data_IF_006349939252
#
_entry.id   IF_006349939252
#
_cell.length_a   1.000
_cell.length_b   1.000
_cell.length_c   1.000
_cell.angle_alpha   90.00
_cell.angle_beta   90.00
_cell.angle_gamma   90.00
#
_symmetry.space_group_name_H-M   'P 1'
#
loop_
_entity.id
_entity.type
_entity.pdbx_description
1 polymer ?
#
# COMPACT_ATOMS: atom_id res chain seq x y z
N UNK A 1 98.55 -11.10 25.34
CA UNK A 1 97.53 -10.71 25.09
C UNK A 1 95.79 -11.52 25.61
N UNK A 2 95.63 -10.92 26.42
CA UNK A 2 94.25 -11.26 27.10
C UNK A 2 94.36 -12.47 28.33
N UNK A 3 94.03 -12.49 29.35
CA UNK A 3 93.56 -13.49 30.33
C UNK A 3 92.52 -12.68 31.11
N UNK A 4 91.37 -13.72 31.07
CA UNK A 4 90.52 -13.98 31.95
C UNK A 4 89.76 -13.69 33.48
N UNK A 5 88.93 -13.76 33.41
CA UNK A 5 87.97 -13.68 34.96
C UNK A 5 87.16 -12.54 35.55
N UNK A 6 87.05 -12.36 36.71
CA UNK A 6 85.47 -12.89 36.90
C UNK A 6 85.34 -12.03 38.16
N UNK A 7 83.56 -12.25 38.25
CA UNK A 7 82.67 -12.00 39.62
C UNK A 7 83.44 -10.89 40.64
N UNK A 8 81.86 -10.50 40.75
CA UNK A 8 80.87 -10.40 42.37
C UNK A 8 81.29 -8.96 42.86
N UNK A 9 80.42 -8.84 43.98
CA UNK A 9 79.87 -8.22 45.29
C UNK A 9 80.56 -6.91 45.63
N UNK A 10 79.55 -5.12 45.31
CA UNK A 10 78.68 -4.84 46.07
C UNK A 10 79.74 -4.46 47.34
N UNK A 11 79.30 -2.72 47.70
CA UNK A 11 78.86 -2.23 49.01
C UNK A 11 78.51 -0.99 48.71
N UNK A 12 77.60 -0.59 49.56
CA UNK A 12 76.55 0.27 49.57
C UNK A 12 77.30 1.66 49.97
N UNK A 13 77.11 3.02 49.27
CA UNK A 13 76.15 4.38 50.14
C UNK A 13 75.52 5.24 49.31
N UNK A 14 74.69 5.80 50.17
CA UNK A 14 73.69 6.43 49.41
C UNK A 14 73.94 8.02 49.13
N UNK A 15 73.34 8.31 48.32
CA UNK A 15 73.08 9.88 48.46
C UNK A 15 71.78 10.19 47.06
N UNK A 16 70.93 10.94 47.50
CA UNK A 16 69.39 10.44 46.76
C UNK A 16 69.70 11.37 45.46
N UNK A 17 68.58 11.38 44.02
CA UNK A 17 68.73 11.74 43.24
C UNK A 17 66.98 11.90 42.77
N UNK A 18 66.06 12.57 43.28
CA UNK A 18 64.55 12.38 42.62
C UNK A 18 64.44 12.80 41.46
N UNK A 19 64.21 11.60 40.68
CA UNK A 19 63.71 11.75 38.91
C UNK A 19 62.51 12.08 39.23
N UNK A 20 61.69 12.73 38.40
CA UNK A 20 60.63 12.83 38.41
C UNK A 20 59.94 12.05 37.23
N UNK A 21 58.62 11.27 38.00
CA UNK A 21 57.64 9.94 37.44
C UNK A 21 57.43 10.14 35.62
N UNK A 22 57.81 9.25 35.27
CA UNK A 22 57.73 9.12 33.79
C UNK A 22 55.82 8.40 33.68
N UNK A 23 55.48 10.35 33.90
CA UNK A 23 53.63 10.23 32.99
C UNK A 23 53.44 9.62 32.04
N UNK A 24 53.24 8.34 31.48
CA UNK A 24 52.63 7.28 30.24
C UNK A 24 51.97 8.58 29.79
N UNK A 25 51.73 9.38 28.97
CA UNK A 25 51.01 10.03 28.20
C UNK A 25 50.24 8.72 27.11
N UNK A 26 49.39 7.78 27.47
CA UNK A 26 48.55 7.80 27.00
C UNK A 26 47.72 9.18 25.98
N UNK A 27 48.26 9.38 24.84
CA UNK A 27 47.28 10.24 24.01
C UNK A 27 46.18 9.15 23.48
N UNK A 28 45.07 10.07 24.23
CA UNK A 28 43.99 10.00 23.49
C UNK A 28 44.08 10.42 22.09
N UNK A 29 43.70 9.67 21.05
CA UNK A 29 43.84 9.68 19.82
C UNK A 29 42.37 10.33 19.47
N UNK A 30 41.61 11.74 19.44
CA UNK A 30 40.61 11.73 19.67
C UNK A 30 40.25 11.06 17.94
N UNK A 31 39.67 9.67 18.35
CA UNK A 31 38.69 9.31 16.75
C UNK A 31 38.14 10.42 16.94
N UNK A 32 38.18 10.87 15.66
CA UNK A 32 37.42 11.76 14.36
C UNK A 32 35.82 11.08 14.29
N UNK A 33 34.68 11.92 14.28
CA UNK A 33 33.54 11.02 14.66
C UNK A 33 33.27 10.42 13.90
N UNK A 34 33.32 8.88 13.67
CA UNK A 34 32.78 8.18 12.53
C UNK A 34 31.53 8.91 11.49
N UNK A 35 32.37 9.13 10.07
CA UNK A 35 31.61 9.48 9.89
C UNK A 35 30.08 9.03 9.42
N UNK A 36 29.30 10.57 10.05
CA UNK A 36 27.84 9.61 10.13
C UNK A 36 27.40 9.23 8.76
N UNK A 37 27.00 7.41 9.30
CA UNK A 37 26.95 6.63 7.82
C UNK A 37 25.40 6.99 6.92
N UNK A 38 25.62 7.42 6.16
CA UNK A 38 24.77 8.04 4.92
C UNK A 38 23.19 7.41 5.11
N UNK A 39 22.33 7.60 6.01
CA UNK A 39 21.30 7.03 6.19
C UNK A 39 20.50 6.68 5.01
N UNK A 40 20.23 5.52 4.37
CA UNK A 40 19.26 4.94 3.18
C UNK A 40 18.27 6.03 2.84
N UNK A 41 17.88 6.00 1.78
CA UNK A 41 16.62 7.21 1.46
C UNK A 41 15.87 5.97 0.91
N UNK A 42 14.44 6.17 0.76
CA UNK A 42 13.72 5.56 0.35
C UNK A 42 12.76 6.94 -0.34
N UNK A 43 12.54 6.58 -1.74
CA UNK A 43 11.47 7.49 -2.42
C UNK A 43 10.22 6.42 -2.56
N UNK A 44 9.22 6.80 -1.89
CA UNK A 44 7.60 6.07 -1.80
C UNK A 44 6.71 6.89 -2.57
N UNK A 45 6.61 6.60 -3.88
CA UNK A 45 5.27 7.24 -4.38
C UNK A 45 4.10 6.54 -4.61
N UNK A 46 2.93 7.38 -4.82
CA UNK A 46 1.59 6.46 -4.95
C UNK A 46 1.15 7.33 -6.51
N UNK A 47 0.59 6.54 -7.14
CA UNK A 47 0.06 6.87 -8.38
C UNK A 47 -1.34 5.92 -8.32
N UNK A 48 -2.59 7.30 -7.39
CA UNK A 48 -3.65 7.03 -7.28
C UNK A 48 -5.12 7.32 -8.30
N UNK A 49 -5.62 6.12 -8.70
CA UNK A 49 -7.03 6.64 -9.62
C UNK A 49 -7.96 7.28 -8.19
N UNK A 50 -8.28 8.82 -8.85
CA UNK A 50 -9.24 9.52 -7.86
C UNK A 50 -10.59 9.57 -8.88
N UNK A 51 -11.44 8.62 -9.88
CA UNK A 51 -12.37 8.37 -9.99
C UNK A 51 -13.46 8.58 -9.43
N UNK A 52 -14.57 8.59 -9.44
CA UNK A 52 -16.00 8.52 -8.41
C UNK A 52 -15.82 7.19 -7.94
N UNK A 53 -15.57 5.83 -8.59
CA UNK A 53 -15.64 4.04 -7.88
C UNK A 53 -14.46 4.10 -6.98
N UNK A 54 -13.45 4.46 -6.32
CA UNK A 54 -12.26 4.52 -5.89
C UNK A 54 -12.49 5.58 -4.56
N UNK A 55 -13.69 5.66 -4.34
CA UNK A 55 -13.94 6.94 -2.55
C UNK A 55 -13.63 5.69 -1.94
N UNK A 56 -14.08 4.52 -1.81
CA UNK A 56 -13.72 3.69 -0.04
C UNK A 56 -12.15 3.15 -0.29
N UNK A 57 -11.85 3.13 -1.74
CA UNK A 57 -9.92 2.59 -1.31
C UNK A 57 -9.22 4.16 -1.47
N UNK A 58 -9.77 5.49 -1.74
CA UNK A 58 -8.73 6.26 -1.45
C UNK A 58 -8.91 6.35 -0.08
N UNK A 59 -10.03 6.50 1.15
CA UNK A 59 -10.44 6.76 2.45
C UNK A 59 -9.49 5.72 3.11
N UNK A 60 -9.29 4.25 2.64
CA UNK A 60 -8.33 3.49 3.00
C UNK A 60 -6.77 3.72 3.16
N UNK A 61 -6.14 4.15 2.05
CA UNK A 61 -4.90 4.91 1.66
C UNK A 61 -4.44 5.82 2.01
N UNK A 62 -5.56 6.93 2.58
CA UNK A 62 -5.44 7.80 3.79
C UNK A 62 -5.52 7.38 4.69
N UNK A 63 -6.12 6.24 5.84
CA UNK A 63 -5.56 5.91 6.65
C UNK A 63 -4.68 4.84 7.32
N UNK A 64 -4.08 4.27 6.49
CA UNK A 64 -2.98 3.34 6.39
C UNK A 64 -1.42 3.73 5.85
N UNK A 65 -1.26 4.99 5.36
CA UNK A 65 0.18 5.12 4.85
C UNK A 65 0.84 6.06 6.02
N UNK A 66 0.02 6.99 6.94
CA UNK A 66 0.58 7.40 8.18
C UNK A 66 1.37 5.68 8.55
N UNK A 67 1.04 5.22 9.36
CA UNK A 67 0.83 4.10 9.50
C UNK A 67 2.43 3.26 8.47
N UNK A 68 2.37 3.18 7.59
CA UNK A 68 3.57 2.36 6.53
C UNK A 68 4.75 3.28 6.69
N UNK A 69 4.70 4.53 6.70
CA UNK A 69 5.34 5.23 6.69
C UNK A 69 6.30 4.98 8.15
N UNK A 70 5.45 5.19 9.43
CA UNK A 70 5.77 4.84 10.38
C UNK A 70 7.16 3.73 10.39
N UNK A 71 6.19 2.66 10.15
CA UNK A 71 6.72 1.53 10.39
C UNK A 71 8.16 1.19 9.16
N UNK A 72 8.20 2.10 8.34
CA UNK A 72 9.39 1.95 7.78
C UNK A 72 10.05 2.62 7.43
N UNK A 73 10.09 3.86 8.56
CA UNK A 73 11.46 4.42 9.39
C UNK A 73 11.90 4.15 10.49
N UNK A 74 10.96 2.94 11.10
CA UNK A 74 11.69 1.95 12.02
C UNK A 74 12.65 1.36 11.60
N UNK A 75 13.30 1.03 10.18
CA UNK A 75 14.32 0.33 9.51
C UNK A 75 15.78 0.33 10.44
N UNK A 76 16.66 -1.06 10.48
CA UNK A 76 18.00 -0.03 10.90
C UNK A 76 18.88 -0.95 9.56
N UNK A 77 19.65 0.18 9.57
CA UNK A 77 19.94 1.55 9.83
C UNK A 77 18.13 2.31 9.09
N UNK A 78 18.27 2.96 9.92
CA UNK A 78 16.97 4.22 9.87
C UNK A 78 16.78 4.82 8.68
N UNK A 79 15.74 4.52 7.27
CA UNK A 79 15.68 5.05 6.49
C UNK A 79 15.19 6.71 6.15
N UNK A 80 15.24 7.63 5.53
CA UNK A 80 14.70 8.98 5.70
C UNK A 80 13.85 7.98 4.66
N UNK A 81 12.44 8.31 4.94
CA UNK A 81 11.26 7.91 3.67
C UNK A 81 10.61 9.19 3.10
N UNK A 82 10.79 9.77 1.96
CA UNK A 82 10.03 10.80 1.32
C UNK A 82 9.00 10.24 0.54
N UNK A 83 7.66 10.92 0.61
CA UNK A 83 6.64 10.25 0.15
C UNK A 83 6.23 11.61 -1.09
N UNK A 84 5.69 10.78 -2.35
CA UNK A 84 5.07 11.60 -3.10
C UNK A 84 3.83 10.82 -3.89
N UNK A 85 2.92 11.53 -4.25
CA UNK A 85 1.43 11.20 -4.51
C UNK A 85 1.47 11.84 -6.25
N UNK A 86 1.18 11.39 -6.84
CA UNK A 86 0.39 11.07 -7.86
C UNK A 86 -1.33 10.92 -8.15
N UNK A 87 -2.32 12.38 -8.35
CA UNK A 87 -3.63 11.54 -8.40
C UNK A 87 -4.10 11.93 -10.04
N UNK A 88 -4.18 10.67 -10.65
CA UNK A 88 -5.06 10.91 -11.81
C UNK A 88 -6.64 10.58 -11.83
N UNK A 89 -7.21 11.06 -13.33
CA UNK A 89 -8.56 11.13 -13.42
C UNK A 89 -8.71 10.69 -14.86
N UNK A 90 -9.60 10.94 -15.84
CA UNK A 90 -9.57 10.89 -17.03
C UNK A 90 -9.78 12.54 -17.46
N UNK A 91 -9.38 12.47 -18.65
CA UNK A 91 -9.74 13.12 -19.96
C UNK A 91 -11.26 14.12 -19.58
N UNK A 92 -11.61 15.42 -19.97
CA UNK A 92 -12.41 15.68 -19.62
C UNK A 92 -13.56 15.88 -17.70
N UNK A 93 -12.51 15.53 -16.91
CA UNK A 93 -12.45 15.83 -15.49
C UNK A 93 -11.68 16.89 -15.04
N UNK A 94 -12.03 17.48 -13.82
CA UNK A 94 -11.48 18.39 -13.43
C UNK A 94 -9.61 18.50 -13.36
N UNK A 95 -9.77 17.41 -13.51
CA UNK A 95 -8.36 17.12 -13.55
C UNK A 95 -7.71 15.82 -13.97
N UNK A 96 -6.55 15.80 -15.09
CA UNK A 96 -6.25 14.63 -15.69
C UNK A 96 -5.15 14.09 -14.33
N UNK A 97 -4.34 14.49 -14.35
CA UNK A 97 -3.34 14.25 -13.21
C UNK A 97 -2.96 15.56 -12.40
N UNK A 98 -2.76 15.26 -10.67
CA UNK A 98 -2.40 16.19 -9.66
C UNK A 98 -1.38 15.67 -9.42
N UNK A 99 -0.03 16.52 -9.02
CA UNK A 99 1.00 16.05 -8.08
C UNK A 99 1.06 16.43 -7.19
N UNK A 100 1.97 15.77 -6.14
CA UNK A 100 2.16 16.52 -5.01
C UNK A 100 3.93 15.86 -4.60
N UNK A 101 4.37 16.50 -4.83
CA UNK A 101 5.70 16.85 -4.70
C UNK A 101 6.18 15.88 -3.27
N UNK A 102 7.46 15.35 -3.36
CA UNK A 102 8.11 14.10 -2.13
C UNK A 102 8.10 14.99 -1.28
N UNK A 103 7.82 14.46 0.08
CA UNK A 103 7.98 15.20 1.44
C UNK A 103 8.33 14.21 2.12
N UNK A 104 9.28 14.24 3.06
CA UNK A 104 9.28 13.18 4.85
C UNK A 104 8.71 14.00 5.89
N UNK A 105 8.17 15.48 5.86
CA UNK A 105 7.14 15.68 6.20
C UNK A 105 5.96 14.80 6.61
N UNK A 106 5.79 13.62 6.99
CA UNK A 106 4.54 12.67 7.43
C UNK A 106 3.06 13.79 7.17
N UNK A 107 3.06 15.09 8.19
CA UNK A 107 2.00 15.24 8.30
C UNK A 107 1.71 16.26 7.15
N UNK A 108 2.95 16.59 6.75
CA UNK A 108 2.27 17.34 5.16
C UNK A 108 1.78 15.87 4.57
N UNK A 109 2.45 14.75 4.09
CA UNK A 109 2.35 13.88 3.29
C UNK A 109 0.97 13.68 3.75
N UNK A 110 0.33 13.42 4.59
CA UNK A 110 -1.13 13.12 5.25
C UNK A 110 -1.96 13.97 5.15
N UNK A 111 -1.96 15.38 4.85
CA UNK A 111 -2.26 16.03 4.50
C UNK A 111 -2.94 15.97 2.88
N UNK A 112 -1.80 16.05 2.14
CA UNK A 112 -1.85 16.13 0.80
C UNK A 112 -2.94 14.93 0.28
N UNK A 113 -2.69 13.31 1.11
CA UNK A 113 -3.32 12.41 0.66
C UNK A 113 -4.86 12.74 0.74
N UNK A 114 -5.48 13.25 2.26
CA UNK A 114 -6.25 13.40 2.81
C UNK A 114 -7.32 14.29 1.99
N UNK A 115 -6.64 15.51 0.84
CA UNK A 115 -7.24 16.93 0.02
C UNK A 115 -8.06 15.95 -0.81
N UNK A 116 -7.10 14.11 -1.07
CA UNK A 116 -7.63 13.63 -2.85
C UNK A 116 -9.45 13.42 -2.37
N UNK A 117 -10.08 13.42 -3.40
CA UNK A 117 -11.42 13.38 -3.55
C UNK A 117 -11.72 12.28 -4.67
N UNK A 118 -12.58 11.46 -4.89
CA UNK A 118 -13.50 10.77 -5.51
C UNK A 118 -14.14 11.45 -6.20
N UNK A 119 -13.76 12.05 -7.45
CA UNK A 119 -14.92 12.08 -8.37
C UNK A 119 -14.51 12.41 -9.75
N UNK A 120 -15.64 12.33 -10.79
CA UNK A 120 -15.13 12.55 -11.76
C UNK A 120 -14.91 10.99 -12.70
N UNK A 121 -14.79 10.75 -13.96
CA UNK A 121 -14.97 9.40 -14.72
C UNK A 121 -16.20 9.52 -15.41
N UNK A 122 -17.06 8.05 -15.67
CA UNK A 122 -17.94 7.98 -16.02
C UNK A 122 -17.89 7.31 -17.79
N UNK A 123 -16.96 7.00 -18.08
CA UNK A 123 -16.38 5.93 -19.19
C UNK A 123 -15.72 5.25 -18.06
N UNK A 124 -15.69 3.46 -18.53
CA UNK A 124 -14.13 2.98 -18.49
C UNK A 124 -13.78 3.01 -20.22
N UNK A 125 -12.27 2.66 -20.35
CA UNK A 125 -10.98 3.34 -19.55
C UNK A 125 -10.95 4.21 -18.78
N UNK A 126 -9.77 4.57 -17.70
CA UNK A 126 -9.19 5.41 -17.45
C UNK A 126 -7.78 6.08 -17.65
N UNK A 127 -7.62 7.39 -17.50
CA UNK A 127 -5.82 8.24 -17.77
C UNK A 127 -4.80 7.40 -17.10
N UNK A 128 -4.73 6.42 -17.29
CA UNK A 128 -3.71 5.68 -16.32
C UNK A 128 -1.95 5.73 -17.10
N UNK A 129 -1.89 5.85 -18.36
CA UNK A 129 -0.69 5.88 -19.04
C UNK A 129 -0.41 7.61 -18.80
N UNK A 130 -1.13 8.49 -18.63
CA UNK A 130 -1.11 9.94 -18.22
C UNK A 130 -0.38 10.17 -16.80
N UNK A 131 -1.27 9.34 -16.14
CA UNK A 131 -0.49 9.03 -14.58
C UNK A 131 0.74 8.62 -14.23
N UNK A 132 1.41 7.16 -15.08
CA UNK A 132 2.49 6.78 -15.31
C UNK A 132 3.81 8.12 -15.34
N UNK A 133 3.18 8.26 -16.56
CA UNK A 133 4.14 9.68 -17.17
C UNK A 133 4.45 10.43 -16.43
N UNK A 134 3.28 11.27 -16.00
CA UNK A 134 3.74 12.47 -14.64
C UNK A 134 4.11 11.70 -13.08
N UNK A 135 3.65 10.56 -12.83
CA UNK A 135 4.47 9.94 -11.67
C UNK A 135 5.73 9.92 -12.02
N UNK A 136 6.75 9.30 -13.31
CA UNK A 136 7.92 9.03 -13.31
C UNK A 136 8.70 10.28 -13.60
N UNK A 137 7.74 11.27 -14.53
CA UNK A 137 8.30 12.58 -15.10
C UNK A 137 8.75 14.18 -14.01
N UNK A 138 7.48 14.28 -13.48
CA UNK A 138 6.97 15.25 -12.77
C UNK A 138 7.28 15.14 -11.19
N UNK A 139 7.78 13.80 -10.52
CA UNK A 139 7.61 13.61 -9.42
C UNK A 139 9.08 13.95 -9.47
N UNK A 140 9.81 14.38 -8.13
CA UNK A 140 11.21 14.79 -8.28
C UNK A 140 12.25 13.68 -7.49
N UNK A 141 11.82 12.66 -8.31
CA UNK A 141 12.70 11.58 -7.80
C UNK A 141 14.13 11.53 -7.49
N UNK A 142 14.72 11.23 -6.30
CA UNK A 142 16.08 11.32 -5.32
C UNK A 142 17.34 10.85 -6.77
N UNK A 143 18.12 11.95 -7.22
CA UNK A 143 18.97 11.77 -7.67
C UNK A 143 20.43 9.90 -7.19
N UNK A 144 19.98 10.23 -5.85
CA UNK A 144 20.67 9.46 -5.49
C UNK A 144 21.02 7.70 -5.81
N UNK A 145 22.04 7.26 -6.07
CA UNK A 145 21.62 6.14 -7.20
C UNK A 145 21.54 4.77 -6.11
N UNK A 146 21.88 5.07 -4.94
CA UNK A 146 21.73 4.08 -3.88
C UNK A 146 20.31 4.35 -3.14
N UNK A 147 19.61 4.69 -3.32
CA UNK A 147 18.42 5.26 -2.84
C UNK A 147 17.25 4.32 -3.50
N UNK A 148 16.33 3.43 -2.56
CA UNK A 148 15.56 2.95 -3.24
C UNK A 148 14.11 3.31 -3.82
N UNK A 149 13.97 2.74 -4.44
CA UNK A 149 12.30 4.42 -5.72
C UNK A 149 11.33 3.12 -5.91
N UNK A 150 10.29 3.15 -5.01
CA UNK A 150 9.17 2.25 -4.96
C UNK A 150 7.62 3.38 -5.39
N UNK A 151 7.09 2.74 -6.30
CA UNK A 151 5.99 3.14 -7.09
C UNK A 151 5.04 2.46 -6.89
N UNK A 152 3.47 2.57 -6.05
CA UNK A 152 2.23 1.57 -6.02
C UNK A 152 1.50 2.98 -6.67
N UNK A 153 1.09 1.89 -8.06
CA UNK A 153 0.42 2.19 -9.10
C UNK A 153 -1.49 1.65 -8.58
N UNK A 154 -2.17 2.78 -8.23
CA UNK A 154 -3.47 1.68 -7.15
C UNK A 154 -4.92 2.38 -8.45
N UNK A 155 -5.81 1.48 -8.69
CA UNK A 155 -6.45 1.59 -9.67
C UNK A 155 -7.50 0.49 -9.66
N UNK A 156 -8.81 0.49 -10.99
CA UNK A 156 -9.79 -0.15 -10.61
C UNK A 156 -9.98 -0.31 -12.21
N UNK A 157 -9.50 0.34 -13.45
CA UNK A 157 -9.71 0.49 -14.58
C UNK A 157 -8.39 0.22 -15.40
N UNK A 158 -8.84 -0.11 -16.60
CA UNK A 158 -7.72 -0.27 -18.09
C UNK A 158 -7.09 1.13 -18.27
N UNK A 159 -6.02 1.20 -18.66
CA UNK A 159 -5.76 2.60 -19.29
C UNK A 159 -6.53 2.86 -20.87
N UNK A 160 -6.61 3.97 -20.50
CA UNK A 160 -7.45 4.18 -21.96
C UNK A 160 -6.59 4.92 -22.79
N UNK A 161 -6.67 4.19 -24.32
CA UNK A 161 -5.84 4.26 -25.10
C UNK A 161 -6.21 5.85 -26.17
N UNK A 162 -5.69 6.80 -25.96
CA UNK A 162 -5.87 8.20 -26.62
C UNK A 162 -4.64 8.28 -27.97
N UNK A 163 -5.26 8.88 -28.85
CA UNK A 163 -4.32 9.01 -30.00
C UNK A 163 -3.03 10.26 -29.72
N UNK A 164 -2.06 10.04 -30.04
CA UNK A 164 -0.72 10.18 -29.34
C UNK A 164 -0.85 10.98 -28.22
N UNK A 165 -1.01 9.56 -27.40
CA UNK A 165 -0.87 9.52 -25.54
C UNK A 165 0.55 8.83 -25.10
N UNK A 166 0.85 8.56 -23.94
CA UNK A 166 1.73 7.79 -23.29
C UNK A 166 1.33 6.29 -23.63
N UNK A 167 2.64 5.63 -23.61
CA UNK A 167 2.71 4.58 -23.31
C UNK A 167 2.89 4.04 -22.13
N UNK A 168 2.33 3.06 -21.27
CA UNK A 168 2.25 2.07 -20.02
C UNK A 168 3.68 0.99 -20.47
N UNK A 169 3.67 0.67 -21.22
CA UNK A 169 4.97 -0.27 -21.32
C UNK A 169 6.27 0.47 -21.22
N UNK A 170 6.15 1.25 -22.33
CA UNK A 170 7.81 2.37 -22.82
C UNK A 170 7.95 2.87 -21.40
N UNK A 171 6.58 3.78 -20.14
CA UNK A 171 7.01 4.23 -19.15
C UNK A 171 7.59 3.15 -17.99
N UNK A 172 7.05 1.80 -18.03
CA UNK A 172 7.33 0.87 -16.91
C UNK A 172 9.11 0.48 -17.52
N UNK A 173 9.18 0.22 -18.45
CA UNK A 173 10.41 0.19 -19.34
C UNK A 173 11.17 1.30 -18.79
N UNK A 174 10.75 2.53 -18.82
CA UNK A 174 11.65 3.60 -18.37
C UNK A 174 11.79 3.99 -16.85
N UNK A 175 10.67 3.39 -15.94
CA UNK A 175 10.39 3.86 -14.81
C UNK A 175 11.84 2.56 -13.90
N UNK A 176 12.44 1.22 -14.74
CA UNK A 176 13.12 0.47 -14.22
C UNK A 176 14.90 0.72 -14.73
N UNK A 177 15.05 1.40 -15.80
CA UNK A 177 15.99 1.85 -15.96
C UNK A 177 16.92 3.21 -15.05
N UNK A 178 15.55 3.55 -14.20
CA UNK A 178 15.91 4.76 -13.69
C UNK A 178 15.68 3.79 -11.97
N UNK A 179 16.10 2.55 -11.74
CA UNK A 179 15.91 1.80 -10.62
C UNK A 179 14.44 2.24 -10.06
N UNK A 180 13.45 2.94 -10.95
CA UNK A 180 12.38 2.75 -9.57
C UNK A 180 11.25 1.45 -10.50
N UNK A 181 10.92 0.56 -9.28
CA UNK A 181 9.99 -0.31 -9.29
C UNK A 181 8.73 0.23 -9.41
N UNK A 182 7.66 -0.58 -9.88
CA UNK A 182 6.47 -0.08 -9.73
C UNK A 182 5.49 -1.53 -9.64
N UNK A 183 5.00 -1.22 -8.37
CA UNK A 183 4.01 -2.43 -7.78
C UNK A 183 2.27 -1.71 -8.05
N UNK A 184 1.43 -2.81 -9.08
CA UNK A 184 0.46 -2.43 -8.95
C UNK A 184 -0.38 -3.13 -8.48
N UNK A 185 -1.57 -2.53 -7.50
CA UNK A 185 -2.72 -2.95 -6.95
C UNK A 185 -3.90 -2.79 -7.41
N UNK A 186 -4.93 -3.44 -7.96
CA UNK A 186 -6.02 -3.97 -8.49
C UNK A 186 -6.82 -3.43 -7.75
N UNK A 187 -8.30 -2.84 -7.66
CA UNK A 187 -9.17 -2.71 -7.13
C UNK A 187 -10.37 -3.16 -7.86
N UNK A 188 -11.54 -3.37 -6.39
CA UNK A 188 -12.89 -3.29 -7.33
C UNK A 188 -13.23 -2.96 -8.14
N UNK A 189 -13.58 -3.72 -9.11
CA UNK A 189 -13.83 -3.01 -10.36
C UNK A 189 -12.78 -3.54 -11.59
N UNK A 190 -11.62 -3.67 -11.69
CA UNK A 190 -10.63 -3.93 -12.11
C UNK A 190 -10.55 -5.25 -13.43
N UNK A 191 -11.44 -4.98 -14.42
CA UNK A 191 -11.48 -5.80 -15.42
C UNK A 191 -10.25 -6.93 -15.95
N UNK A 192 -10.21 -7.90 -16.63
CA UNK A 192 -9.48 -8.84 -17.09
C UNK A 192 -8.33 -8.16 -17.80
N UNK A 193 -8.79 -6.83 -18.71
CA UNK A 193 -7.83 -6.57 -19.33
C UNK A 193 -6.69 -5.16 -19.13
N UNK A 194 -7.23 -4.78 -18.05
CA UNK A 194 -7.23 -3.84 -16.61
C UNK A 194 -6.15 -4.77 -16.12
N UNK A 195 -6.33 -6.00 -15.43
CA UNK A 195 -5.60 -6.31 -15.06
C UNK A 195 -4.91 -7.11 -15.45
N UNK A 196 -4.70 -7.75 -17.05
CA UNK A 196 -3.35 -8.20 -17.67
C UNK A 196 -2.25 -6.97 -17.81
N UNK A 197 -2.53 -5.41 -18.17
CA UNK A 197 -2.30 -4.62 -18.01
C UNK A 197 -1.11 -4.11 -17.07
N UNK A 198 -1.73 -3.84 -15.57
CA UNK A 198 -1.33 -4.13 -14.23
C UNK A 198 -0.04 -5.21 -13.97
N UNK A 199 -0.31 -6.11 -14.47
CA UNK A 199 0.24 -7.74 -14.34
C UNK A 199 2.06 -7.23 -14.97
N UNK A 200 1.42 -6.74 -16.43
CA UNK A 200 2.52 -5.87 -17.11
C UNK A 200 3.75 -5.30 -16.60
N UNK A 201 2.98 -3.75 -16.06
CA UNK A 201 3.39 -2.79 -15.41
C UNK A 201 4.29 -3.06 -14.38
N UNK A 202 3.73 -3.98 -13.53
CA UNK A 202 4.95 -4.39 -12.62
C UNK A 202 5.76 -5.48 -12.91
N UNK A 203 5.50 -6.49 -13.61
CA UNK A 203 6.60 -7.01 -14.33
C UNK A 203 7.32 -6.50 -15.14
N UNK A 204 7.84 -5.72 -15.87
CA UNK A 204 8.36 -4.71 -16.58
C UNK A 204 8.92 -4.04 -15.45
N UNK A 205 8.56 -3.85 -14.66
CA UNK A 205 9.34 -2.68 -13.49
C UNK A 205 10.17 -3.64 -12.18
N UNK A 206 10.45 -4.85 -12.15
CA UNK A 206 10.74 -5.73 -11.52
C UNK A 206 9.79 -5.61 -9.98
N UNK A 207 8.59 -5.19 -9.95
CA UNK A 207 7.20 -5.35 -9.12
C UNK A 207 6.76 -5.94 -9.09
N UNK A 208 5.27 -6.36 -8.27
CA UNK A 208 4.29 -7.40 -7.97
C UNK A 208 3.06 -6.29 -8.22
N UNK A 209 1.61 -7.41 -9.00
CA UNK A 209 0.98 -6.80 -8.77
C UNK A 209 0.12 -8.01 -7.80
N UNK A 210 -0.71 -7.23 -7.15
CA UNK A 210 -1.47 -7.82 -5.82
C UNK A 210 -3.23 -6.99 -6.39
N UNK A 211 -4.29 -8.08 -5.89
CA UNK A 211 -5.68 -7.24 -5.82
C UNK A 211 -5.78 -7.20 -4.36
N UNK A 212 -6.79 -5.89 -4.20
CA UNK A 212 -7.20 -5.55 -3.27
C UNK A 212 -8.46 -6.07 -2.70
N UNK A 213 -7.82 -6.81 -1.15
CA UNK A 213 -9.07 -8.33 -0.49
C UNK A 213 -9.76 -7.12 0.57
N UNK A 214 -10.91 -7.40 0.87
CA UNK A 214 -11.79 -6.89 1.99
C UNK A 214 -12.48 -7.98 2.74
N UNK A 215 -12.14 -8.48 4.33
CA UNK A 215 -12.18 -9.46 4.74
C UNK A 215 -13.74 -8.33 5.90
N UNK A 216 -14.77 -9.85 5.78
CA UNK A 216 -15.93 -10.03 6.43
C UNK A 216 -16.16 -10.96 7.51
N UNK A 217 -16.56 -10.19 8.77
CA UNK A 217 -16.82 -11.66 9.42
C UNK A 217 -18.80 -11.51 9.33
N UNK A 218 -19.19 -12.77 9.04
CA UNK A 218 -20.30 -13.12 9.28
C UNK A 218 -20.80 -14.05 10.12
N UNK A 219 -21.92 -14.01 10.49
CA UNK A 219 -22.95 -15.16 11.36
C UNK A 219 -23.52 -15.82 9.85
N UNK A 220 -23.53 -16.89 10.10
CA UNK A 220 -24.56 -17.84 9.37
C UNK A 220 -25.41 -18.23 10.20
N UNK A 221 -26.48 -19.07 9.38
CA UNK A 221 -28.25 -19.01 10.01
C UNK A 221 -27.94 -20.17 11.26
N UNK A 222 -27.15 -21.09 11.21
CA UNK A 222 -26.92 -21.51 12.36
C UNK A 222 -25.85 -21.61 13.78
N UNK A 223 -25.80 -19.41 13.71
CA UNK A 223 -25.08 -18.86 14.33
C UNK A 223 -23.84 -18.99 14.45
N UNK A 224 -23.16 -19.73 13.83
CA UNK A 224 -21.37 -19.77 13.60
C UNK A 224 -20.90 -18.63 13.13
N UNK A 225 -20.16 -18.23 13.43
CA UNK A 225 -19.11 -17.24 12.47
C UNK A 225 -18.35 -17.87 11.21
N UNK A 226 -18.24 -16.75 10.37
CA UNK A 226 -17.89 -16.74 9.10
C UNK A 226 -16.76 -15.83 8.67
N UNK A 227 -15.60 -16.56 8.35
CA UNK A 227 -14.63 -15.05 7.36
C UNK A 227 -15.13 -14.69 5.80
N UNK A 228 -15.65 -14.31 5.57
CA UNK A 228 -15.69 -14.04 4.02
C UNK A 228 -14.74 -12.73 3.49
N UNK A 229 -13.65 -13.10 2.31
CA UNK A 229 -13.18 -12.02 1.65
C UNK A 229 -13.37 -12.07 0.25
N UNK A 230 -13.70 -10.40 0.04
CA UNK A 230 -13.80 -9.56 -1.37
C UNK A 230 -12.84 -9.53 -2.10
N UNK A 231 -12.74 -9.96 -3.39
CA UNK A 231 -11.74 -9.29 -3.96
C UNK A 231 -11.61 -9.35 -5.66
N UNK A 232 -11.38 -8.13 -5.98
CA UNK A 232 -11.86 -8.24 -7.69
C UNK A 232 -13.40 -8.53 -7.98
N UNK A 233 -14.47 -7.97 -7.25
CA UNK A 233 -15.68 -8.49 -7.18
C UNK A 233 -15.91 -9.75 -7.12
N UNK A 234 -15.11 -10.81 -6.57
CA UNK A 234 -15.50 -11.80 -6.22
C UNK A 234 -15.54 -11.88 -4.45
N UNK A 235 -16.15 -12.78 -4.31
CA UNK A 235 -16.50 -13.06 -2.97
C UNK A 235 -16.27 -14.43 -2.20
N UNK A 236 -15.67 -14.80 -1.56
CA UNK A 236 -14.95 -16.03 -0.99
C UNK A 236 -14.80 -16.65 0.30
N UNK A 237 -15.42 -17.74 0.96
CA UNK A 237 -15.57 -18.19 1.84
C UNK A 237 -13.78 -18.66 2.73
N UNK A 238 -13.39 -18.48 3.48
CA UNK A 238 -12.31 -18.54 4.01
C UNK A 238 -12.40 -20.05 4.70
N UNK A 239 -11.89 -20.98 4.85
CA UNK A 239 -12.27 -22.47 5.52
C UNK A 239 -11.63 -21.88 7.01
N UNK A 240 -12.26 -22.70 7.92
CA UNK A 240 -12.09 -22.84 9.37
C UNK A 240 -10.47 -23.33 9.70
N UNK A 241 -9.59 -22.57 10.31
CA UNK A 241 -8.33 -22.66 10.42
C UNK A 241 -7.73 -21.98 9.54
N UNK A 242 -7.73 -21.24 8.09
CA UNK A 242 -7.22 -20.54 7.57
C UNK A 242 -7.35 -18.66 7.64
N UNK A 243 -8.17 -18.21 8.83
CA UNK A 243 -8.70 -17.11 8.93
C UNK A 243 -7.90 -16.09 9.68
N UNK A 244 -6.64 -16.38 9.96
CA UNK A 244 -5.35 -15.37 9.79
C UNK A 244 -4.36 -15.04 9.02
N UNK A 245 -4.64 -16.54 7.46
CA UNK A 245 -3.64 -16.04 6.51
C UNK A 245 -4.75 -15.04 5.16
N UNK A 246 -5.82 -14.73 5.62
CA UNK A 246 -6.49 -14.24 4.80
C UNK A 246 -5.88 -13.18 3.60
N UNK A 247 -5.27 -12.11 4.12
CA UNK A 247 -4.21 -11.13 4.02
C UNK A 247 -3.41 -11.45 2.68
N UNK A 248 -3.00 -12.52 2.52
CA UNK A 248 -2.68 -13.52 1.47
C UNK A 248 -3.06 -13.33 -0.07
N UNK A 249 -4.36 -12.78 0.34
CA UNK A 249 -5.01 -12.30 -0.91
C UNK A 249 -6.85 -14.12 -1.54
N UNK A 250 -7.16 -13.54 -1.77
CA UNK A 250 -8.21 -14.14 -2.02
C UNK A 250 -8.03 -15.23 -3.30
N UNK A 251 -7.11 -15.01 -4.00
CA UNK A 251 -6.86 -15.37 -5.13
C UNK A 251 -5.77 -16.59 -4.85
N UNK A 252 -4.70 -16.74 -3.65
CA UNK A 252 -3.58 -17.51 -2.95
C UNK A 252 -4.38 -18.63 -2.26
N UNK A 253 -5.43 -18.17 -1.06
CA UNK A 253 -6.28 -18.96 -0.65
C UNK A 253 -6.71 -19.87 -1.16
N UNK A 254 -7.57 -19.38 -2.42
CA UNK A 254 -8.27 -20.46 -3.42
C UNK A 254 -6.95 -21.21 -4.10
N UNK A 255 -6.11 -21.30 -4.57
CA UNK A 255 -5.08 -22.17 -5.04
C UNK A 255 -4.60 -23.02 -4.20
N UNK A 256 -4.45 -22.60 -2.54
CA UNK A 256 -3.89 -23.32 -2.06
C UNK A 256 -5.32 -24.73 -1.22
N UNK A 257 -6.42 -24.37 -1.43
CA UNK A 257 -7.61 -24.78 -1.29
C UNK A 257 -8.02 -24.20 0.41
N UNK A 258 -7.54 -23.14 0.62
CA UNK A 258 -7.91 -22.55 1.73
C UNK A 258 -9.57 -21.58 1.72
N UNK A 259 -10.00 -21.09 0.59
CA UNK A 259 -10.64 -20.50 0.35
C UNK A 259 -11.71 -21.75 -0.64
N UNK A 260 -13.16 -20.77 -0.75
CA UNK A 260 -13.94 -21.48 -1.78
C UNK A 260 -14.93 -19.97 -2.14
N UNK A 261 -15.45 -20.26 -3.56
CA UNK A 261 -16.37 -19.29 -4.20
C UNK A 261 -17.59 -19.41 -3.31
N UNK A 262 -17.53 -17.70 -2.61
CA UNK A 262 -19.29 -17.43 -2.18
C UNK A 262 -20.05 -16.91 -2.87
N UNK A 263 -21.39 -16.88 -3.03
CA UNK A 263 -22.45 -16.05 -3.39
C UNK A 263 -22.07 -14.48 -2.64
N UNK A 264 -21.74 -13.74 -3.55
CA UNK A 264 -22.16 -12.30 -2.63
C UNK A 264 -22.92 -12.10 -1.46
N UNK A 265 -22.85 -12.03 -0.57
CA UNK A 265 -23.85 -11.35 0.42
C UNK A 265 -24.90 -10.17 0.10
N UNK A 266 -26.34 -10.65 0.58
CA UNK A 266 -26.86 -10.11 0.01
C UNK A 266 -27.28 -8.91 0.48
N UNK A 267 -26.61 -7.48 -0.33
CA UNK A 267 -26.85 -6.32 -0.22
C UNK A 267 -28.34 -5.68 0.27
N UNK A 268 -28.77 -5.82 2.10
CA UNK A 268 -29.89 -5.52 2.37
C UNK A 268 -29.60 -3.97 2.21
N UNK A 269 -30.64 -3.49 1.31
CA UNK A 269 -30.67 -1.69 1.05
C UNK A 269 -31.39 -1.42 2.24
N UNK A 270 -30.89 -0.40 3.46
CA UNK A 270 -31.43 -0.31 4.61
C UNK A 270 -32.59 0.54 3.86
N UNK A 271 -33.81 0.55 3.98
CA UNK A 271 -35.31 1.16 3.63
C UNK A 271 -34.50 2.31 4.88
N UNK A 272 -34.18 3.77 4.09
CA UNK A 272 -34.45 5.00 4.99
C UNK A 272 -35.96 5.20 4.89
N UNK A 273 -36.50 4.89 5.70
CA UNK A 273 -38.00 5.31 6.66
C UNK A 273 -37.76 7.20 6.68
N UNK A 274 -37.45 7.99 4.88
CA UNK A 274 -38.17 8.94 5.09
C UNK A 274 -39.47 9.62 5.61
N UNK A 275 -39.82 9.45 6.71
CA UNK A 275 -40.80 10.56 7.56
C UNK A 275 -41.41 11.56 6.94
N UNK A 276 -41.75 11.85 5.97
CA UNK A 276 -42.64 12.70 5.43
C UNK A 276 -43.73 13.45 6.01
N UNK A 277 -43.91 13.81 6.93
CA UNK A 277 -44.73 15.26 6.99
C UNK A 277 -44.84 16.11 6.31
N UNK A 278 -45.48 16.39 5.21
CA UNK A 278 -45.05 17.73 3.95
C UNK A 278 -46.40 17.18 3.01
N UNK A 279 -47.62 17.78 3.54
CA UNK A 279 -48.61 17.90 2.39
C UNK A 279 -48.34 18.52 0.93
N UNK A 280 -48.38 18.00 -0.50
CA UNK A 280 -48.90 18.76 -1.43
C UNK A 280 -49.85 17.84 -2.17
N UNK A 281 -50.49 18.39 -2.48
CA UNK A 281 -51.70 17.67 -3.64
C UNK A 281 -51.84 17.18 -4.80
N UNK A 282 -52.89 16.55 -5.47
CA UNK A 282 -53.01 15.65 -6.44
C UNK A 282 -54.22 16.28 -6.87
N UNK A 283 -54.30 15.98 -8.24
CA UNK A 283 -55.54 15.92 -8.80
C UNK A 283 -55.18 14.48 -10.03
N UNK A 284 -55.51 13.26 -10.56
CA UNK A 284 -56.84 12.86 -10.60
C UNK A 284 -56.42 12.66 -12.35
N UNK A 285 -56.30 11.48 -13.26
CA UNK A 285 -57.68 10.41 -12.75
C UNK A 285 -57.36 9.39 -14.21
N UNK A 286 -57.75 8.15 -13.96
CA UNK A 286 -58.00 6.85 -14.45
C UNK A 286 -57.37 6.31 -15.50
N UNK A 287 -57.37 4.55 -15.95
CA UNK A 287 -57.73 3.38 -15.13
C UNK A 287 -57.25 2.36 -15.87
N UNK A 288 -56.96 1.14 -14.96
CA UNK A 288 -57.16 -0.20 -15.02
C UNK A 288 -57.53 -1.09 -16.58
N UNK A 289 -56.68 -1.83 -16.96
CA UNK A 289 -57.45 -3.31 -17.24
C UNK A 289 -56.94 -4.20 -16.19
N UNK A 290 -57.32 -5.22 -15.91
CA UNK A 290 -56.99 -6.54 -15.40
C UNK A 290 -58.01 -7.55 -15.60
N UNK A 291 -56.85 -8.83 -16.44
CA UNK A 291 -57.81 -10.15 -16.24
C UNK A 291 -56.40 -11.14 -16.58
N UNK A 292 -55.78 -12.53 -16.02
CA UNK A 292 -56.76 -13.33 -15.25
C UNK A 292 -55.82 -14.25 -14.41
N UNK A 293 -56.72 -14.68 -12.98
CA UNK A 293 -56.61 -16.06 -13.28
C UNK A 293 -55.02 -16.68 -12.03
N UNK A 294 -55.11 -16.49 -11.02
CA UNK A 294 -55.14 -17.51 -9.82
C UNK A 294 -54.68 -18.97 -9.91
N UNK A 295 -53.22 -19.49 -9.67
CA UNK A 295 -52.66 -21.02 -9.31
C UNK A 295 -51.19 -20.80 -8.30
N UNK A 296 -52.38 -20.84 -6.82
CA UNK A 296 -51.57 -20.74 -5.74
C UNK A 296 -50.28 -22.71 -5.84
N UNK A 297 -49.35 -21.77 -5.31
CA UNK A 297 -48.48 -22.39 -4.74
C UNK A 297 -47.42 -21.63 -3.66
N UNK A 298 -47.36 -22.20 -2.50
CA UNK A 298 -47.09 -21.67 -0.97
C UNK A 298 -45.62 -21.96 -1.55
N UNK A 299 -44.90 -20.73 -1.69
CA UNK A 299 -43.48 -20.81 -1.51
C UNK A 299 -43.52 -19.80 -0.01
N UNK A 300 -42.31 -21.19 0.70
CA UNK A 300 -42.16 -20.59 1.96
C UNK A 300 -41.35 -18.82 1.32
N UNK A 301 -41.60 -18.17 1.61
CA UNK A 301 -40.12 -17.22 2.21
C UNK A 301 -39.60 -17.24 3.29
N UNK A 302 -38.99 -18.11 2.84
CA UNK A 302 -37.40 -17.77 4.12
C UNK A 302 -36.95 -16.47 4.78
N UNK A 303 -38.04 -15.68 5.83
CA UNK A 303 -37.77 -14.42 5.70
C UNK A 303 -36.03 -14.71 5.78
N UNK A 304 -35.34 -13.47 5.02
CA UNK A 304 -33.45 -13.23 5.81
C UNK A 304 -34.14 -11.92 6.71
N UNK A 305 -33.56 -11.92 7.47
CA UNK A 305 -33.25 -11.24 8.80
C UNK A 305 -31.60 -11.03 8.97
N UNK A 306 -30.74 -10.58 8.00
CA UNK A 306 -29.78 -10.54 8.16
C UNK A 306 -29.08 -8.93 8.37
N UNK A 307 -29.04 -8.44 9.76
CA UNK A 307 -28.38 -7.31 9.60
C UNK A 307 -26.57 -6.93 8.95
N UNK A 308 -26.89 -6.63 7.46
CA UNK A 308 -25.90 -6.63 7.01
C UNK A 308 -25.34 -5.06 7.07
N UNK A 309 -23.97 -5.01 7.41
CA UNK A 309 -22.93 -3.96 7.41
C UNK A 309 -22.61 -3.71 5.90
N UNK A 310 -22.39 -3.24 5.26
CA UNK A 310 -21.85 -3.08 3.66
C UNK A 310 -20.12 -3.52 4.15
N UNK A 311 -19.57 -3.87 2.77
CA UNK A 311 -18.13 -4.61 3.11
C UNK A 311 -17.62 -3.50 3.44
N UNK A 312 -16.90 -3.75 4.61
CA UNK A 312 -15.76 -3.34 5.79
C UNK A 312 -14.49 -3.42 4.75
N UNK A 313 -14.06 -1.78 4.35
CA UNK A 313 -12.97 -1.55 3.79
C UNK A 313 -12.03 -1.18 4.45
N UNK A 314 -12.26 -0.78 5.83
CA UNK A 314 -11.23 -0.80 6.87
C UNK A 314 -10.46 -2.06 7.41
N UNK A 315 -11.15 -3.03 6.60
CA UNK A 315 -9.91 -4.36 6.84
C UNK A 315 -9.84 -4.95 5.84
N UNK A 316 -8.90 -4.81 5.28
CA UNK A 316 -8.12 -4.66 4.09
C UNK A 316 -6.99 -5.42 4.19
N UNK A 317 -6.10 -6.47 2.76
CA UNK A 317 -4.50 -6.74 2.99
C UNK A 317 -3.83 -5.11 2.35
N UNK A 318 -4.15 -4.22 2.28
CA UNK A 318 -3.87 -2.99 1.47
C UNK A 318 -2.31 -2.95 2.61
N UNK A 319 -2.41 -2.78 3.88
CA UNK A 319 -1.03 -2.44 4.71
C UNK A 319 -0.11 -3.34 4.38
N UNK A 320 -0.71 -4.74 4.21
CA UNK A 320 0.52 -6.32 3.76
C UNK A 320 1.53 -5.60 2.97
N UNK A 321 0.57 -5.71 1.69
CA UNK A 321 0.84 -5.21 0.53
C UNK A 321 2.12 -4.37 0.28
N UNK A 322 1.54 -3.46 1.01
CA UNK A 322 2.58 -2.30 0.88
C UNK A 322 4.15 -2.33 1.45
N UNK A 323 3.26 -2.86 2.63
CA UNK A 323 4.35 -2.90 3.82
C UNK A 323 5.55 -4.18 3.39
N UNK A 324 5.27 -5.24 2.94
CA UNK A 324 6.02 -6.08 2.60
C UNK A 324 6.69 -6.17 1.17
N UNK A 325 6.52 -5.39 0.33
CA UNK A 325 6.99 -4.89 -1.30
C UNK A 325 8.38 -3.72 -0.72
N UNK A 326 7.93 -2.58 0.05
CA UNK A 326 8.81 -1.61 0.98
C UNK A 326 9.94 -2.13 1.13
N UNK A 327 9.44 -3.47 2.29
CA UNK A 327 10.77 -3.84 3.03
C UNK A 327 11.26 -4.77 2.22
N UNK A 328 10.70 -5.57 1.32
CA UNK A 328 11.45 -6.23 0.22
C UNK A 328 12.27 -5.72 -0.63
N UNK A 329 12.00 -4.30 -1.15
CA UNK A 329 12.62 -3.66 -1.82
C UNK A 329 13.86 -2.59 -1.01
N UNK A 330 13.92 -1.93 0.49
CA UNK A 330 14.71 -1.22 1.11
C UNK A 330 15.90 -2.40 1.96
N UNK A 331 15.42 -4.32 2.02
CA UNK A 331 16.39 -5.34 2.29
C UNK A 331 17.15 -5.37 0.81
N UNK A 332 16.84 -5.35 0.07
CA UNK A 332 17.55 -5.51 -1.12
C UNK A 332 18.51 -4.57 -1.61
N UNK A 333 18.44 -3.20 -1.79
CA UNK A 333 18.89 -2.25 -2.35
C UNK A 333 20.05 -1.60 -1.23
N UNK A 334 19.20 -1.86 0.06
CA UNK A 334 19.70 -0.82 1.36
C UNK A 334 19.89 -1.70 2.68
N UNK A 335 20.21 -3.24 2.29
CA UNK A 335 20.46 -4.25 3.76
C UNK A 335 19.44 -4.13 4.81
N UNK A 336 18.41 -3.26 4.64
CA UNK A 336 17.66 -2.72 5.85
C UNK A 336 17.08 -3.85 6.60
N UNK A 337 17.39 -4.09 7.88
CA UNK A 337 16.68 -5.34 9.08
C UNK A 337 15.40 -4.35 9.98
N UNK A 338 14.17 -5.29 9.50
CA UNK A 338 12.79 -4.70 10.44
C UNK A 338 13.23 -6.01 11.34
N UNK A 339 12.70 -5.45 12.79
CA UNK A 339 12.88 -5.82 13.92
C UNK A 339 11.24 -7.29 13.74
N UNK A 340 11.01 -8.06 14.08
CA UNK A 340 9.54 -8.42 14.54
C UNK A 340 8.86 -7.93 15.87
#
# INVERSE_FOLDING_TARGET
MRVLRSAAAVLFLSAGMLLPGLINQFAFANEAPAASAERPVLDLAFLIDTTGSMGGEIEMVKKKTKDLVAKLASGKPAPVVRVGLVAYRDRGDDYVTKVFPFSDDIDKVVKDITALNAAGGGDTPEAVNQGLHVALNDLEWTKNKKASKLLFLIGDAAPHIYPNDFNWETEAKNAISRGIQINTIGCDGLDSSGTTVFEKIAKLSDGSFETLAYRQEIVNSEGKKETLITSGGSTYRVRAGAESSWKAGAKDLAAKGLAIAAPAPAATMAKRSHSSRGTVFYPAAMPMSADAMEGGVRGASLGYSASYGGVNRGDSNLDDVMLNAARSKLKKDASIIYTK
#
